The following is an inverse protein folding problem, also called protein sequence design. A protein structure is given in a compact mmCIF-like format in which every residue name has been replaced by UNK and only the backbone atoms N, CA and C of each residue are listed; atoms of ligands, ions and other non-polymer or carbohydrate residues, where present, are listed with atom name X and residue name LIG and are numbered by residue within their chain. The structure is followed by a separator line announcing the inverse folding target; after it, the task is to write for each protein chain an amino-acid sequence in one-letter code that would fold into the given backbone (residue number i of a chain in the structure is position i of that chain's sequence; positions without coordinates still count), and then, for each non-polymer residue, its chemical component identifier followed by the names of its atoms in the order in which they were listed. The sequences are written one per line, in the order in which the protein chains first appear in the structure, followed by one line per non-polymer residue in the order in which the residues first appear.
data_IF_554994817832
#
_entry.id   IF_554994817832
#
_cell.length_a   1.000
_cell.length_b   1.000
_cell.length_c   1.000
_cell.angle_alpha   90.00
_cell.angle_beta   90.00
_cell.angle_gamma   90.00
#
_symmetry.space_group_name_H-M   'P 1'
#
loop_
_entity.id
_entity.type
_entity.pdbx_description
1 polymer ?
#
# COMPACT_ATOMS: atom_id res chain seq x y z
N UNK A 1 54.36 7.51 -5.71
CA UNK A 1 54.13 8.92 -5.91
C UNK A 1 52.52 9.14 -5.83
N UNK A 2 52.40 9.80 -4.50
CA UNK A 2 51.22 10.39 -4.13
C UNK A 2 51.16 11.27 -5.19
N UNK A 3 50.23 10.95 -5.91
CA UNK A 3 49.32 12.19 -6.76
C UNK A 3 47.97 12.81 -5.56
N UNK A 4 48.10 13.84 -5.51
CA UNK A 4 47.02 14.53 -4.41
C UNK A 4 45.33 13.85 -4.94
N UNK A 5 45.27 13.36 -5.70
CA UNK A 5 44.32 12.66 -5.66
C UNK A 5 43.70 11.36 -4.72
N UNK A 6 42.60 11.32 -4.51
CA UNK A 6 42.51 10.22 -3.40
C UNK A 6 42.25 8.90 -4.38
N UNK A 7 42.57 8.09 -4.12
CA UNK A 7 42.35 6.78 -5.32
C UNK A 7 40.81 6.58 -5.55
N UNK A 8 40.39 6.27 -6.48
CA UNK A 8 39.18 5.46 -7.00
C UNK A 8 38.28 4.61 -5.74
N UNK A 9 39.22 3.50 -5.57
CA UNK A 9 38.66 2.48 -5.08
C UNK A 9 38.89 3.05 -3.52
N UNK A 10 39.21 4.19 -3.18
CA UNK A 10 39.02 4.59 -1.67
C UNK A 10 38.18 5.30 -1.39
N UNK A 11 37.90 6.04 -2.35
CA UNK A 11 36.57 6.98 -2.30
C UNK A 11 35.12 5.93 -2.58
N UNK A 12 35.12 4.82 -3.01
CA UNK A 12 34.14 3.86 -3.44
C UNK A 12 34.12 3.00 -1.85
N UNK A 13 34.99 2.82 -1.59
CA UNK A 13 34.76 2.10 -0.37
C UNK A 13 34.43 3.04 0.87
N UNK A 14 34.58 4.22 1.01
CA UNK A 14 33.87 5.35 1.48
C UNK A 14 32.63 5.06 2.00
N UNK A 15 32.24 5.40 0.08
CA UNK A 15 31.15 5.75 -0.11
C UNK A 15 29.86 4.86 0.11
N UNK A 16 30.75 3.09 -0.17
CA UNK A 16 29.69 2.20 -0.18
C UNK A 16 28.25 1.83 1.09
N UNK A 17 28.80 2.34 2.41
CA UNK A 17 27.72 2.23 3.22
C UNK A 17 27.04 3.26 2.86
N UNK A 18 27.24 4.74 2.53
CA UNK A 18 26.33 5.39 2.47
C UNK A 18 25.25 5.39 1.67
N UNK A 19 26.21 4.85 0.07
CA UNK A 19 25.33 3.84 -1.10
C UNK A 19 23.92 3.31 -0.59
N UNK A 20 24.58 1.96 0.24
CA UNK A 20 23.75 1.02 0.82
C UNK A 20 22.74 2.03 1.98
N UNK A 21 22.82 2.86 2.83
CA UNK A 21 22.15 3.36 3.77
C UNK A 21 21.17 4.33 3.01
N UNK A 22 21.55 4.52 1.32
CA UNK A 22 20.44 5.44 0.72
C UNK A 22 19.35 4.12 -0.32
N UNK A 23 20.08 3.47 -0.58
CA UNK A 23 19.35 2.33 -1.10
C UNK A 23 18.37 1.46 -0.14
N UNK A 24 18.40 1.19 1.45
CA UNK A 24 17.57 0.75 2.13
C UNK A 24 16.78 1.87 2.36
N UNK A 25 16.78 2.74 2.37
CA UNK A 25 15.86 3.93 2.31
C UNK A 25 14.68 4.41 1.44
N UNK A 26 15.53 4.41 0.56
CA UNK A 26 14.40 4.56 -0.70
C UNK A 26 13.88 3.26 -1.00
N UNK A 27 14.09 1.76 -0.52
CA UNK A 27 13.43 0.70 -0.62
C UNK A 27 12.54 1.02 0.51
N UNK A 28 13.07 1.03 1.96
CA UNK A 28 11.50 1.32 2.64
C UNK A 28 10.56 2.54 2.25
N UNK A 29 10.79 3.75 2.05
CA UNK A 29 9.48 4.74 0.88
C UNK A 29 8.96 4.02 0.48
N UNK A 30 9.42 3.07 -0.66
CA UNK A 30 8.59 2.19 -1.43
C UNK A 30 8.00 1.58 -0.95
N UNK A 31 8.53 0.37 -0.03
CA UNK A 31 7.87 -0.85 0.45
C UNK A 31 6.99 -0.59 1.05
N UNK A 32 6.86 0.83 2.12
CA UNK A 32 5.61 1.11 3.61
C UNK A 32 4.17 1.64 2.60
N UNK A 33 4.67 2.09 1.57
CA UNK A 33 3.09 2.37 1.22
C UNK A 33 2.44 1.76 0.30
N UNK A 34 3.04 0.52 -0.14
CA UNK A 34 3.03 -0.21 -1.28
C UNK A 34 1.88 -1.35 -0.10
N UNK A 35 3.01 -2.26 0.98
CA UNK A 35 2.12 -2.77 1.89
C UNK A 35 1.54 -1.66 2.85
N UNK A 36 1.01 -0.99 2.73
CA UNK A 36 -0.50 -0.14 3.12
C UNK A 36 -1.77 -1.06 1.90
N UNK A 37 -0.96 -0.50 0.82
CA UNK A 37 -2.21 -0.68 -0.60
C UNK A 37 -2.50 -1.86 -0.39
N UNK A 38 -1.40 -2.87 -0.31
CA UNK A 38 -1.95 -4.67 -0.43
C UNK A 38 -2.78 -5.41 0.87
N UNK A 39 -2.26 -4.24 2.21
CA UNK A 39 -3.48 -4.44 3.11
C UNK A 39 -4.99 -4.45 2.49
N UNK A 40 -5.09 -3.00 2.16
CA UNK A 40 -6.40 -2.01 1.56
C UNK A 40 -7.08 -3.10 0.58
N UNK A 41 -6.09 -3.72 -0.09
CA UNK A 41 -6.81 -5.21 -1.88
C UNK A 41 -6.97 -5.99 -0.82
N UNK A 42 -6.78 -6.39 0.11
CA UNK A 42 -7.14 -7.78 0.83
C UNK A 42 -6.06 -8.80 0.27
N UNK A 43 -5.00 -8.36 -0.12
CA UNK A 43 -3.81 -8.97 -0.56
C UNK A 43 -2.53 -9.59 0.99
N UNK A 44 -1.62 -10.68 0.60
CA UNK A 44 -0.61 -10.55 1.38
C UNK A 44 0.36 -9.50 1.37
N UNK A 45 0.56 -8.58 2.54
CA UNK A 45 1.50 -7.51 2.71
C UNK A 45 2.81 -7.89 2.61
N UNK A 46 3.72 -8.54 2.35
CA UNK A 46 4.80 -9.02 2.30
C UNK A 46 4.87 -9.26 0.54
N UNK A 47 3.68 -9.29 -0.14
CA UNK A 47 4.16 -9.22 -1.95
C UNK A 47 4.83 -7.92 -1.83
N UNK A 48 4.38 -6.73 -1.08
CA UNK A 48 5.49 -5.79 -1.48
C UNK A 48 7.17 -5.73 -1.26
N UNK A 49 7.74 -6.57 -0.59
CA UNK A 49 8.83 -7.07 -0.87
C UNK A 49 9.29 -7.32 -2.59
N UNK A 50 8.41 -7.70 -3.19
CA UNK A 50 8.86 -8.13 -4.73
C UNK A 50 9.03 -6.96 -5.38
N UNK A 51 8.22 -5.75 -4.73
CA UNK A 51 8.80 -4.51 -5.66
C UNK A 51 10.16 -4.12 -5.76
N UNK A 52 10.57 -4.66 -5.30
CA UNK A 52 12.22 -4.50 -5.03
C UNK A 52 13.21 -4.86 -6.44
N UNK A 53 12.07 -6.17 -6.89
CA UNK A 53 12.48 -6.78 -7.88
C UNK A 53 11.80 -6.35 -9.67
N UNK A 54 12.57 -5.90 -10.62
CA UNK A 54 11.99 -5.13 -11.54
C UNK A 54 10.80 -6.33 -12.30
N UNK A 55 11.27 -7.11 -12.36
CA UNK A 55 9.83 -8.33 -12.95
C UNK A 55 8.98 -8.75 -12.18
N UNK A 56 9.40 -9.04 -11.02
CA UNK A 56 8.11 -9.16 -9.62
C UNK A 56 7.57 -7.79 -9.44
N UNK A 57 7.94 -6.54 -9.26
CA UNK A 57 7.21 -5.39 -9.06
C UNK A 57 6.00 -5.65 -10.59
N UNK A 58 6.81 -5.38 -11.72
CA UNK A 58 5.40 -5.36 -12.90
C UNK A 58 4.03 -6.50 -12.67
N UNK A 59 4.76 -8.36 -12.80
CA UNK A 59 3.36 -9.10 -12.40
C UNK A 59 2.90 -8.45 -11.13
N UNK A 60 3.34 -8.21 -9.86
CA UNK A 60 2.78 -7.83 -8.22
C UNK A 60 1.73 -6.43 -8.91
N UNK A 61 1.81 -5.82 -9.77
CA UNK A 61 1.25 -4.44 -9.86
C UNK A 61 -0.17 -5.02 -11.30
N UNK A 62 0.18 -5.62 -11.50
CA UNK A 62 -0.89 -6.38 -12.98
C UNK A 62 -2.13 -7.23 -12.34
N UNK A 63 -1.42 -7.74 -11.04
CA UNK A 63 -2.08 -8.51 -10.24
C UNK A 63 -3.04 -7.34 -9.12
N UNK A 64 -2.18 -6.07 -8.46
CA UNK A 64 -2.89 -6.28 -7.96
C UNK A 64 -3.69 -5.20 -8.46
N UNK A 65 -3.48 -4.37 -10.08
CA UNK A 65 -4.20 -3.76 -10.96
C UNK A 65 -5.31 -4.75 -11.29
N UNK A 66 -5.61 -5.95 -11.31
CA UNK A 66 -6.83 -6.58 -11.61
C UNK A 66 -7.52 -7.45 -10.54
N UNK A 67 -6.73 -6.96 -9.64
CA UNK A 67 -7.50 -8.08 -8.35
C UNK A 67 -8.84 -7.59 -8.12
N UNK A 68 -10.23 -8.01 -7.43
CA UNK A 68 -11.07 -7.24 -6.42
C UNK A 68 -10.99 -5.80 -5.50
N UNK A 69 -10.87 -4.95 -5.79
CA UNK A 69 -11.36 -4.37 -4.75
C UNK A 69 -12.02 -4.33 -3.62
N UNK A 70 -11.82 -3.66 -2.59
CA UNK A 70 -12.70 -3.79 -1.44
C UNK A 70 -13.63 -2.49 -1.38
N UNK A 71 -14.76 -1.92 -2.25
CA UNK A 71 -15.29 -0.85 -2.47
C UNK A 71 -15.89 -1.13 -1.32
N UNK A 72 -16.21 0.20 -0.62
CA UNK A 72 -17.43 0.33 0.55
C UNK A 72 -18.83 0.09 -0.49
N UNK A 73 -19.40 -0.69 -0.15
CA UNK A 73 -20.80 -0.11 -0.71
C UNK A 73 -21.73 0.63 -0.17
N UNK A 74 -21.46 1.81 -0.92
CA UNK A 74 -22.05 2.78 -0.45
C UNK A 74 -23.60 2.72 -0.78
N UNK A 75 -24.38 2.60 0.49
CA UNK A 75 -26.11 2.17 0.01
C UNK A 75 -26.46 3.23 -0.90
N UNK A 76 -27.14 2.70 -1.82
CA UNK A 76 -27.91 3.88 -2.85
C UNK A 76 -28.45 5.10 -2.70
N UNK A 77 -29.02 5.10 -1.05
CA UNK A 77 -29.71 6.18 -0.18
C UNK A 77 -28.70 7.48 -0.24
N UNK A 78 -27.13 6.78 -0.07
CA UNK A 78 -26.39 7.51 0.48
C UNK A 78 -25.66 8.29 -0.42
N UNK A 79 -25.86 7.86 -1.76
CA UNK A 79 -25.43 8.28 -3.02
C UNK A 79 -26.14 9.52 -3.62
N UNK A 80 -27.53 9.39 -3.23
CA UNK A 80 -28.61 9.87 -4.06
C UNK A 80 -29.68 11.24 -2.98
N UNK A 81 -28.46 11.26 -1.89
CA UNK A 81 -29.10 12.48 -0.57
C UNK A 81 -30.20 12.13 -0.10
N UNK A 82 -30.59 11.03 -0.19
CA UNK A 82 -32.00 10.58 0.66
C UNK A 82 -31.74 10.36 2.39
N UNK A 83 -32.63 10.73 3.18
CA UNK A 83 -32.19 10.85 4.43
C UNK A 83 -32.04 8.84 4.77
N UNK A 84 -31.21 8.72 5.68
CA UNK A 84 -31.79 6.68 5.74
C UNK A 84 -32.67 6.85 6.09
N UNK A 85 -33.18 5.55 6.05
CA UNK A 85 -34.48 4.95 6.48
C UNK A 85 -34.97 4.93 8.14
N UNK A 86 -35.95 5.77 8.45
CA UNK A 86 -36.15 5.43 10.08
C UNK A 86 -35.75 4.34 10.30
N UNK A 87 -35.19 3.87 11.87
CA UNK A 87 -35.13 2.01 12.13
C UNK A 87 -36.47 1.73 12.67
N UNK A 88 -36.67 0.72 12.14
CA UNK A 88 -38.27 0.31 12.45
C UNK A 88 -38.64 0.37 13.82
N UNK A 89 -39.56 0.65 13.71
CA UNK A 89 -40.41 0.75 15.02
C UNK A 89 -40.41 -0.39 15.52
N UNK A 90 -40.43 -0.59 17.00
CA UNK A 90 -41.00 -1.78 17.76
C UNK A 90 -42.55 -1.95 17.02
N UNK A 91 -42.73 -2.95 17.27
CA UNK A 91 -43.87 -3.41 17.05
C UNK A 91 -44.86 -3.20 17.93
N UNK A 92 -45.28 -2.70 18.44
CA UNK A 92 -46.16 -2.31 19.23
C UNK A 92 -47.41 -3.30 18.65
N UNK A 93 -47.64 -4.63 18.85
CA UNK A 93 -48.97 -5.14 18.84
C UNK A 93 -50.24 -4.66 19.49
N UNK A 94 -51.17 -4.45 18.40
CA UNK A 94 -52.16 -3.97 18.71
C UNK A 94 -52.93 -4.68 20.39
N UNK A 95 -53.57 -3.62 20.99
CA UNK A 95 -54.17 -4.13 22.08
C UNK A 95 -55.48 -5.56 21.52
N UNK A 96 -54.86 -7.08 21.99
CA UNK A 96 -55.79 -7.71 22.10
C UNK A 96 -56.96 -7.59 23.02
N UNK A 97 -57.61 -7.14 21.97
CA UNK A 97 -59.36 -7.24 22.53
C UNK A 97 -60.14 -8.33 23.66
#
# INVERSE_FOLDING_TARGET
MNSGNPDPSAIIALMAPVILMCWVIFAAIVIVPFWQIFKKAGMAPALSFLMVVPLANLVTLYVLAFSPWKTPVVPAYATAGYPPPPPPSPYEAPPQA
#
